data_IF_753558681283
#
_entry.id   IF_753558681283
#
_cell.length_a   1.000
_cell.length_b   1.000
_cell.length_c   1.000
_cell.angle_alpha   90.00
_cell.angle_beta   90.00
_cell.angle_gamma   90.00
#
_symmetry.space_group_name_H-M   'P 1'
#
loop_
_entity.id
_entity.type
_entity.pdbx_description
1 polymer ?
#
# COMPACT_ATOMS: atom_id res chain seq x y z
N UNK A 1 -13.58 -1.93 19.87
CA UNK A 1 -12.61 -1.08 18.59
C UNK A 1 -13.98 -0.36 18.65
N UNK A 2 -13.77 1.10 18.29
CA UNK A 2 -14.79 2.16 18.10
C UNK A 2 -15.11 2.02 16.74
N UNK A 3 -16.38 2.17 16.71
CA UNK A 3 -17.37 2.17 15.07
C UNK A 3 -16.93 3.78 14.23
N UNK A 4 -16.84 4.87 15.08
CA UNK A 4 -15.68 5.71 14.49
C UNK A 4 -14.57 5.91 14.07
N UNK A 5 -13.93 4.84 14.42
CA UNK A 5 -12.38 4.63 13.73
C UNK A 5 -12.13 3.16 12.76
N UNK A 6 -13.51 2.37 12.61
CA UNK A 6 -14.13 1.86 11.44
C UNK A 6 -14.54 2.14 10.60
N UNK A 7 -14.95 3.56 10.40
CA UNK A 7 -15.05 4.43 9.43
C UNK A 7 -14.18 5.00 8.95
N UNK A 8 -13.20 5.56 9.91
CA UNK A 8 -11.91 6.38 9.05
C UNK A 8 -11.59 5.14 8.59
N UNK A 9 -11.00 4.23 8.99
CA UNK A 9 -10.10 3.32 8.27
C UNK A 9 -10.74 2.96 6.88
N UNK A 10 -11.77 2.82 6.91
CA UNK A 10 -12.90 2.31 5.23
C UNK A 10 -12.57 3.58 4.44
N UNK A 11 -12.86 4.83 4.89
CA UNK A 11 -12.69 6.21 4.45
C UNK A 11 -10.54 6.63 3.80
N UNK A 12 -9.65 6.15 4.96
CA UNK A 12 -8.49 5.85 4.35
C UNK A 12 -8.10 4.91 3.67
N UNK A 13 -8.72 3.75 3.52
CA UNK A 13 -8.76 3.17 2.37
C UNK A 13 -9.10 3.10 1.35
N UNK A 14 -10.52 3.82 0.97
CA UNK A 14 -11.26 4.70 0.06
C UNK A 14 -10.30 5.42 -1.12
N UNK A 15 -9.98 6.48 -0.12
CA UNK A 15 -8.73 7.58 -0.53
C UNK A 15 -7.42 7.10 -1.15
N UNK A 16 -6.97 6.33 -0.50
CA UNK A 16 -5.37 5.40 -0.95
C UNK A 16 -6.00 5.44 -2.26
N UNK A 17 -7.08 4.47 -2.60
CA UNK A 17 -8.08 3.44 -3.49
C UNK A 17 -8.04 4.15 -5.03
N UNK A 18 -8.34 6.04 -4.55
CA UNK A 18 -8.40 7.00 -5.58
C UNK A 18 -6.58 7.91 -6.15
N UNK A 19 -6.01 7.67 -4.78
CA UNK A 19 -4.94 8.20 -4.95
C UNK A 19 -3.73 7.13 -6.24
N UNK A 20 -4.48 6.23 -5.67
CA UNK A 20 -3.38 4.72 -7.00
C UNK A 20 -4.16 4.74 -8.01
N UNK A 21 -5.28 4.88 -7.88
CA UNK A 21 -6.22 5.37 -9.30
C UNK A 21 -5.09 6.63 -10.30
N UNK A 22 -5.64 7.59 -9.62
CA UNK A 22 -5.34 8.67 -10.05
C UNK A 22 -3.27 8.97 -10.95
N UNK A 23 -2.76 7.92 -9.90
CA UNK A 23 -1.19 7.79 -10.17
C UNK A 23 -0.94 6.96 -11.44
N UNK A 24 -1.69 6.20 -11.78
CA UNK A 24 -1.99 5.36 -12.99
C UNK A 24 -2.40 6.21 -14.29
N UNK A 25 -3.14 7.08 -14.42
CA UNK A 25 -3.69 8.29 -15.14
C UNK A 25 -2.74 9.09 -16.08
N UNK A 26 -1.88 9.40 -14.47
CA UNK A 26 -0.27 10.20 -15.13
C UNK A 26 0.51 9.67 -16.14
N UNK A 27 0.51 10.24 -17.16
CA UNK A 27 1.55 9.84 -18.74
C UNK A 27 2.89 10.81 -18.02
N UNK A 28 3.76 10.47 -17.23
CA UNK A 28 4.87 10.52 -17.03
C UNK A 28 6.05 9.62 -18.07
N UNK A 29 7.09 10.76 -18.21
CA UNK A 29 8.21 9.51 -18.75
C UNK A 29 8.94 10.27 -17.78
N UNK A 30 9.60 8.91 -16.92
CA UNK A 30 10.33 8.85 -15.81
C UNK A 30 11.72 8.38 -16.20
N UNK A 31 12.39 9.21 -15.81
CA UNK A 31 14.23 8.97 -16.06
C UNK A 31 14.37 7.67 -14.74
N UNK A 32 13.57 8.29 -13.47
CA UNK A 32 13.70 6.92 -12.20
C UNK A 32 11.98 6.48 -11.94
N UNK A 33 11.64 5.40 -12.82
CA UNK A 33 10.74 4.78 -12.23
C UNK A 33 10.47 3.19 -11.72
N UNK A 34 11.58 3.21 -10.54
CA UNK A 34 11.82 2.22 -9.76
C UNK A 34 11.28 2.17 -8.52
N UNK A 35 10.51 1.72 -7.55
CA UNK A 35 9.85 1.86 -6.52
C UNK A 35 10.57 0.29 -5.86
N UNK A 36 11.21 0.63 -4.56
CA UNK A 36 12.17 -0.69 -3.77
C UNK A 36 11.10 -1.01 -2.81
N UNK A 37 10.11 -2.22 -2.44
CA UNK A 37 9.78 -2.43 -1.41
C UNK A 37 10.64 -3.39 -0.62
N UNK A 38 10.39 -2.83 1.30
CA UNK A 38 11.41 -4.06 1.80
C UNK A 38 10.24 -4.26 3.23
N UNK A 39 9.54 -5.87 3.40
CA UNK A 39 8.48 -6.39 3.91
C UNK A 39 7.48 -5.59 3.13
N UNK A 40 6.88 -4.53 4.04
CA UNK A 40 5.51 -4.24 3.75
C UNK A 40 5.21 -2.05 3.29
N UNK A 41 7.02 -1.71 3.42
CA UNK A 41 7.50 -0.07 3.36
C UNK A 41 8.18 -0.25 2.12
N UNK A 42 7.87 1.07 1.83
CA UNK A 42 9.01 1.62 0.55
C UNK A 42 10.04 2.02 1.01
N UNK A 43 11.08 2.17 0.61
CA UNK A 43 12.57 2.77 0.59
C UNK A 43 12.00 4.03 -0.20
N UNK A 44 12.43 5.05 0.71
CA UNK A 44 12.86 6.23 0.21
C UNK A 44 13.87 7.00 1.31
N UNK A 45 14.72 8.61 0.40
CA UNK A 45 15.82 9.44 1.05
C UNK A 45 14.89 10.13 2.71
N UNK A 46 15.65 10.05 3.16
CA UNK A 46 15.55 11.22 4.29
C UNK A 46 16.10 12.66 3.83
N UNK A 47 15.69 13.70 4.57
CA UNK A 47 16.50 15.19 3.84
C UNK A 47 18.06 15.09 3.74
N UNK A 48 18.35 14.46 4.55
CA UNK A 48 20.35 14.07 4.17
C UNK A 48 20.67 13.12 3.45
N UNK A 49 19.89 12.77 2.58
CA UNK A 49 19.98 11.78 1.40
C UNK A 49 20.05 10.19 2.20
N UNK A 50 20.11 10.05 3.34
CA UNK A 50 20.27 8.72 4.06
C UNK A 50 19.05 7.76 3.73
N UNK A 51 19.42 6.55 2.62
CA UNK A 51 18.05 5.83 2.57
C UNK A 51 17.86 4.80 3.65
N UNK A 52 15.78 5.23 4.18
CA UNK A 52 15.49 5.17 4.88
C UNK A 52 14.14 4.05 4.50
N UNK A 53 13.46 3.47 5.24
CA UNK A 53 12.14 2.44 5.37
C UNK A 53 10.72 3.68 5.26
N UNK A 54 9.94 3.75 4.86
CA UNK A 54 8.93 4.32 5.06
C UNK A 54 7.05 3.89 4.56
N UNK A 55 6.15 4.48 4.84
CA UNK A 55 4.85 4.20 4.95
C UNK A 55 3.95 5.42 4.49
N UNK A 56 4.35 5.78 2.74
CA UNK A 56 3.82 6.89 2.44
C UNK A 56 3.15 6.66 0.88
N UNK A 57 2.17 7.43 0.60
CA UNK A 57 1.21 6.81 -0.75
C UNK A 57 2.01 7.20 -2.12
N UNK A 58 2.61 8.09 -1.79
CA UNK A 58 3.82 8.74 -2.79
C UNK A 58 5.31 7.85 -2.89
N UNK A 59 5.73 6.89 -3.15
CA UNK A 59 7.35 6.08 -2.66
C UNK A 59 8.12 6.98 -3.52
N UNK A 60 9.24 7.15 -3.12
CA UNK A 60 10.81 7.85 -3.58
C UNK A 60 10.74 6.52 -5.27
N UNK A 61 10.97 7.70 -5.88
CA UNK A 61 11.57 6.39 -7.30
C UNK A 61 12.87 6.81 -7.60
N UNK A 62 13.47 5.59 -8.23
CA UNK A 62 15.07 5.60 -8.01
C UNK A 62 15.06 5.21 -9.32
N UNK A 63 16.53 5.91 -9.87
CA UNK A 63 17.03 5.02 -11.37
C UNK A 63 17.48 3.82 -11.12
N UNK A 64 17.73 2.72 -12.12
CA UNK A 64 18.45 1.31 -11.73
C UNK A 64 19.76 1.49 -11.01
N UNK A 65 20.69 2.18 -11.16
CA UNK A 65 21.81 2.69 -11.04
C UNK A 65 21.76 3.13 -9.32
N UNK A 66 20.22 3.53 -8.53
CA UNK A 66 20.37 3.61 -7.37
C UNK A 66 19.52 2.43 -6.17
N UNK A 67 18.65 1.47 -7.65
CA UNK A 67 18.46 0.25 -6.85
C UNK A 67 19.00 -1.18 -7.04
N UNK A 68 20.10 -0.83 -7.75
CA UNK A 68 21.59 -1.91 -7.31
C UNK A 68 21.90 -1.33 -6.02
N UNK A 69 22.41 0.17 -5.87
CA UNK A 69 23.18 -0.07 -3.88
C UNK A 69 21.93 0.05 -3.38
N UNK A 70 20.63 0.13 -3.30
CA UNK A 70 19.52 -0.41 -1.94
C UNK A 70 19.37 -1.78 -2.11
N UNK A 71 19.88 -2.53 -2.89
CA UNK A 71 19.63 -4.40 -3.20
C UNK A 71 20.75 -4.79 -2.73
N UNK A 72 22.10 -3.89 -2.44
CA UNK A 72 23.16 -4.91 -1.56
C UNK A 72 23.18 -4.64 -0.15
N UNK A 73 22.18 -3.71 0.24
CA UNK A 73 22.12 -3.01 1.92
C UNK A 73 21.51 -4.55 2.86
N UNK A 74 22.21 -4.97 4.04
CA UNK A 74 20.88 -5.74 5.07
C UNK A 74 19.69 -4.73 5.58
N UNK A 75 19.14 -5.39 4.94
CA UNK A 75 18.02 -5.44 5.54
C UNK A 75 17.39 -6.03 6.45
N UNK A 76 16.56 -5.93 7.90
CA UNK A 76 16.22 -6.56 8.73
C UNK A 76 14.86 -6.47 9.58
N UNK A 77 14.12 -7.01 9.53
CA UNK A 77 12.56 -6.90 10.59
C UNK A 77 13.22 -6.80 12.07
N UNK A 78 12.25 -6.38 12.76
CA UNK A 78 12.23 -6.63 14.44
C UNK A 78 12.81 -7.50 15.18
N UNK A 79 12.75 -8.51 14.10
CA UNK A 79 13.38 -9.99 14.92
C UNK A 79 14.65 -9.92 14.18
N UNK A 80 15.46 -9.27 13.58
CA UNK A 80 16.50 -9.20 13.10
C UNK A 80 16.91 -10.31 11.76
N UNK A 81 15.60 -11.06 11.41
CA UNK A 81 15.81 -11.83 10.28
C UNK A 81 16.02 -10.54 9.18
N UNK A 82 16.57 -11.09 7.75
CA UNK A 82 17.13 -10.72 6.70
C UNK A 82 15.92 -10.53 5.89
N UNK A 83 15.54 -9.60 5.17
CA UNK A 83 14.27 -9.59 4.46
C UNK A 83 14.85 -8.64 3.03
N UNK A 84 14.55 -9.45 1.99
CA UNK A 84 15.31 -9.88 0.76
C UNK A 84 14.33 -8.27 -0.37
N UNK A 85 14.83 -6.66 -0.34
CA UNK A 85 13.73 -5.93 -1.21
C UNK A 85 12.84 -6.35 -2.57
N UNK A 86 12.05 -5.73 -2.68
CA UNK A 86 11.50 -6.06 -3.85
C UNK A 86 11.10 -5.32 -4.83
N UNK A 87 11.53 -5.03 -5.97
CA UNK A 87 11.70 -3.82 -7.10
C UNK A 87 10.49 -3.77 -8.03
N UNK A 88 9.70 -3.02 -8.29
CA UNK A 88 8.40 -2.84 -8.97
C UNK A 88 8.72 -1.53 -9.96
N UNK A 89 8.39 -1.46 -11.19
CA UNK A 89 7.99 -0.47 -11.83
C UNK A 89 6.72 0.59 -11.52
N UNK A 90 7.05 1.66 -11.20
CA UNK A 90 5.93 2.64 -10.76
C UNK A 90 4.59 1.99 -10.73
N UNK A 91 4.09 2.09 -12.12
CA UNK A 91 2.58 1.40 -12.77
C UNK A 91 2.10 0.49 -12.20
N UNK A 92 3.59 -0.98 -12.11
CA UNK A 92 2.86 -2.00 -11.61
C UNK A 92 2.61 -1.90 -10.15
N UNK A 93 3.59 -1.18 -9.11
CA UNK A 93 3.54 -0.79 -7.53
C UNK A 93 2.07 -0.25 -7.33
N UNK A 94 1.93 0.86 -8.11
CA UNK A 94 0.31 0.93 -7.99
C UNK A 94 -0.96 0.59 -8.26
N UNK A 95 -0.72 -0.38 -9.35
CA UNK A 95 -1.22 -1.16 -10.37
C UNK A 95 -1.84 -2.74 -8.66
N UNK A 96 -0.53 -2.73 -8.34
CA UNK A 96 -0.69 -3.57 -7.06
C UNK A 96 -1.28 -3.07 -5.89
N UNK A 97 -0.75 -2.04 -5.35
CA UNK A 97 -1.53 -1.74 -4.33
C UNK A 97 -3.43 -1.34 -4.30
N UNK A 98 -3.43 -0.45 -5.62
CA UNK A 98 -4.88 -0.53 -5.87
C UNK A 98 -5.61 -1.22 -6.37
N UNK A 99 -5.16 -3.14 -6.53
CA UNK A 99 -5.63 -4.51 -6.71
C UNK A 99 -5.68 -4.58 -4.94
N UNK A 100 -4.85 -4.54 -4.20
CA UNK A 100 -5.05 -5.12 -3.11
C UNK A 100 -5.98 -4.38 -2.24
N UNK A 101 -6.67 -2.76 -2.20
CA UNK A 101 -6.85 -2.04 -1.21
C UNK A 101 -8.30 -2.33 -1.67
N UNK A 102 -8.70 -2.18 -3.46
CA UNK A 102 -9.90 -2.41 -3.73
C UNK A 102 -10.63 -4.09 -3.69
N UNK A 103 -9.86 -5.18 -2.98
CA UNK A 103 -9.71 -6.67 -2.62
C UNK A 103 -10.14 -6.32 -1.15
N UNK A 104 -10.11 -5.63 0.05
CA UNK A 104 -9.98 -5.35 0.68
C UNK A 104 -11.39 -4.38 0.95
N UNK A 105 -11.65 -3.52 0.62
CA UNK A 105 -12.97 -3.16 0.53
C UNK A 105 -13.89 -3.84 -0.08
N UNK A 106 -13.59 -4.39 -0.95
CA UNK A 106 -14.52 -5.62 -1.43
C UNK A 106 -15.23 -6.56 -0.35
N UNK A 107 -14.29 -6.72 0.55
CA UNK A 107 -14.61 -8.00 1.67
C UNK A 107 -15.39 -7.11 2.52
N UNK A 108 -14.79 -5.94 2.91
CA UNK A 108 -15.67 -4.73 3.73
C UNK A 108 -16.98 -4.87 3.50
N UNK A 109 -17.17 -4.53 2.32
CA UNK A 109 -18.60 -4.10 1.78
C UNK A 109 -19.41 -5.10 1.47
N UNK A 110 -18.66 -6.71 1.25
CA UNK A 110 -19.54 -7.90 1.66
C UNK A 110 -19.93 -8.24 2.70
N UNK A 111 -19.20 -8.38 3.72
CA UNK A 111 -19.50 -8.24 5.33
C UNK A 111 -20.42 -7.21 5.80
N UNK A 112 -20.32 -6.32 5.13
CA UNK A 112 -21.46 -5.18 5.87
C UNK A 112 -22.68 -5.06 5.55
N UNK A 113 -23.03 -6.08 4.54
CA UNK A 113 -23.99 -6.24 3.96
C UNK A 113 -24.80 -7.56 4.63
N UNK A 114 -23.99 -8.58 5.69
CA UNK A 114 -24.19 -9.55 6.26
C UNK A 114 -25.04 -9.06 7.59
N UNK A 115 -25.36 -7.58 8.17
CA UNK A 115 -25.29 -7.29 9.04
C UNK A 115 -26.36 -6.15 9.36
N UNK A 116 -27.54 -5.85 8.54
CA UNK A 116 -28.56 -4.85 8.45
C UNK A 116 -29.82 -5.47 9.39
N UNK A 117 -29.86 -6.19 10.65
CA UNK A 117 -31.00 -6.22 11.52
C UNK A 117 -31.75 -4.78 11.65
N UNK A 118 -32.52 -4.56 10.62
CA UNK A 118 -33.93 -3.87 10.55
C UNK A 118 -34.77 -4.48 11.63
N UNK A 119 -34.78 -4.35 13.33
CA UNK A 119 -35.85 -4.51 13.83
C UNK A 119 -36.23 -5.84 13.88
N UNK A 120 -36.21 -6.14 15.39
CA UNK A 120 -36.78 -7.63 16.02
C UNK A 120 -36.66 -8.80 15.11
N UNK A 121 -35.80 -9.59 16.09
CA UNK A 121 -35.81 -11.34 15.96
C UNK A 121 -36.16 -12.09 14.56
N UNK A 122 -34.78 -12.53 14.24
CA UNK A 122 -34.65 -13.60 13.46
C UNK A 122 -33.98 -13.80 12.24
N UNK A 123 -32.67 -13.74 12.92
CA UNK A 123 -31.96 -14.06 11.38
C UNK A 123 -31.54 -15.81 11.23
N UNK A 124 -32.20 -15.59 10.01
CA UNK A 124 -32.09 -16.97 9.41
C UNK A 124 -30.75 -16.80 8.44
N UNK A 125 -30.46 -17.85 8.59
CA UNK A 125 -28.63 -17.70 7.26
C UNK A 125 -29.54 -18.18 5.94
N UNK A 126 -28.81 -17.56 4.68
CA UNK A 126 -29.10 -18.08 3.78
C UNK A 126 -27.72 -18.05 3.09
#
# INVERSE_FOLDING_TARGET
>A
MDLQYIKNAIAELRERAKIYSHELELNILEEANKIVEVGALTVGTDSKGKIIAQNVLYPTQFAQKAVEKILTMNWRNGNGKRIEPLVYGRNDWYREKLKMTNNVLKLIDKNGSLCSCVGKRECKLV
#
